data_IF_151913175156
#
_entry.id   IF_151913175156
#
_cell.length_a   1.000
_cell.length_b   1.000
_cell.length_c   1.000
_cell.angle_alpha   90.00
_cell.angle_beta   90.00
_cell.angle_gamma   90.00
#
_symmetry.space_group_name_H-M   'P 1'
#
loop_
_entity.id
_entity.type
_entity.pdbx_description
1 polymer ?
#
# COMPACT_ATOMS: atom_id res chain seq x y z
N UNK A 1 -20.02 -4.71 29.47
CA UNK A 1 -18.46 -5.36 29.11
C UNK A 1 -18.11 -5.69 27.72
N UNK A 2 -17.27 -5.27 27.45
CA UNK A 2 -15.86 -6.06 25.86
C UNK A 2 -16.62 -6.21 24.65
N UNK A 3 -16.72 -5.59 24.04
CA UNK A 3 -15.41 -5.36 23.04
C UNK A 3 -14.93 -6.40 22.50
N UNK A 4 -15.02 -7.08 21.07
CA UNK A 4 -14.07 -7.45 20.20
C UNK A 4 -14.86 -8.17 19.05
N UNK A 5 -14.58 -7.90 17.69
CA UNK A 5 -13.29 -7.39 16.86
C UNK A 5 -13.84 -6.87 15.29
N UNK A 6 -13.84 -6.23 14.78
CA UNK A 6 -13.85 -5.77 13.59
C UNK A 6 -12.80 -5.06 13.27
N UNK A 7 -11.79 -5.76 12.59
CA UNK A 7 -10.60 -5.67 11.50
C UNK A 7 -10.07 -6.59 10.97
N UNK A 8 -10.22 -6.66 9.48
CA UNK A 8 -9.50 -7.07 8.22
C UNK A 8 -10.16 -6.55 7.04
N UNK A 9 -9.88 -5.47 6.78
CA UNK A 9 -10.29 -4.98 5.27
C UNK A 9 -8.86 -4.85 5.02
N UNK A 10 -8.83 -5.38 3.83
CA UNK A 10 -7.60 -4.91 2.41
C UNK A 10 -6.76 -6.46 2.83
N UNK A 11 -7.02 -7.22 1.95
CA UNK A 11 -6.04 -8.48 1.37
C UNK A 11 -6.52 -8.42 -0.15
N UNK A 12 -6.10 -7.48 -0.92
CA UNK A 12 -5.71 -7.55 -2.34
C UNK A 12 -4.73 -6.65 -2.63
N UNK A 13 -4.55 -5.62 -2.14
CA UNK A 13 -3.21 -4.52 -2.29
C UNK A 13 -1.69 -5.09 -1.92
N UNK A 14 -1.78 -6.13 -1.35
CA UNK A 14 -1.09 -7.05 -0.62
C UNK A 14 -0.01 -8.19 -1.82
N UNK A 15 -0.65 -8.67 -2.51
CA UNK A 15 -0.17 -9.97 -2.93
C UNK A 15 0.61 -9.37 -4.43
N UNK A 16 0.34 -8.13 -4.98
CA UNK A 16 1.11 -7.25 -5.61
C UNK A 16 2.34 -6.85 -5.28
N UNK A 17 2.21 -6.02 -4.10
CA UNK A 17 3.90 -6.02 -3.13
C UNK A 17 4.30 -7.02 -2.37
N UNK A 18 4.02 -8.19 -2.64
CA UNK A 18 5.11 -9.09 -1.70
C UNK A 18 5.95 -9.60 -2.57
N UNK A 19 5.59 -9.30 -3.95
CA UNK A 19 7.01 -9.64 -5.32
C UNK A 19 7.81 -8.33 -5.16
N UNK A 20 8.18 -7.20 -5.04
CA UNK A 20 9.10 -5.92 -5.00
C UNK A 20 10.01 -5.65 -3.97
N UNK A 21 9.52 -6.65 -2.55
CA UNK A 21 10.38 -6.28 -1.77
C UNK A 21 11.56 -7.42 -1.39
N UNK A 22 11.76 -8.92 -2.05
CA UNK A 22 12.62 -9.67 -1.55
C UNK A 22 13.55 -9.57 -2.67
N UNK A 23 14.26 -8.42 -3.46
CA UNK A 23 15.36 -8.29 -4.06
C UNK A 23 16.24 -7.40 -3.30
N UNK A 24 16.05 -7.01 -2.03
CA UNK A 24 17.10 -6.54 -1.28
C UNK A 24 17.80 -6.96 -0.54
N UNK A 25 18.03 -8.10 -0.10
CA UNK A 25 18.49 -8.49 1.29
C UNK A 25 19.09 -9.97 1.08
N UNK A 26 20.37 -10.22 0.58
CA UNK A 26 21.04 -11.42 0.67
C UNK A 26 22.32 -11.43 -0.26
N UNK A 27 23.26 -10.60 1.07
CA UNK A 27 24.65 -10.69 0.65
C UNK A 27 24.76 -11.34 2.72
N UNK A 28 25.65 -12.34 2.61
CA UNK A 28 26.14 -13.51 3.55
C UNK A 28 27.04 -13.15 4.42
N UNK A 29 26.45 -13.24 5.82
CA UNK A 29 27.55 -14.23 6.41
C UNK A 29 27.07 -14.79 8.11
N UNK A 30 27.70 -16.17 7.93
CA UNK A 30 26.95 -16.78 9.05
C UNK A 30 27.66 -16.97 10.35
N UNK A 31 26.24 -17.44 11.88
CA UNK A 31 27.25 -17.92 12.87
C UNK A 31 26.14 -19.13 13.60
N UNK A 32 26.76 -20.17 13.43
CA UNK A 32 26.63 -21.61 14.69
C UNK A 32 26.01 -21.68 15.63
N UNK A 33 25.48 -22.48 16.10
CA UNK A 33 24.91 -23.29 16.74
C UNK A 33 25.44 -23.16 18.21
N UNK A 34 24.40 -24.03 19.72
CA UNK A 34 24.49 -25.75 19.51
C UNK A 34 23.05 -25.55 20.55
N UNK A 35 22.33 -26.81 20.51
CA UNK A 35 21.33 -27.41 21.01
C UNK A 35 21.06 -27.60 22.19
N UNK A 36 20.24 -28.13 22.99
CA UNK A 36 20.17 -28.58 24.23
C UNK A 36 18.38 -29.40 24.07
N UNK A 37 18.76 -30.83 24.35
CA UNK A 37 17.71 -31.75 24.45
C UNK A 37 16.76 -31.43 25.78
N UNK A 38 15.54 -32.37 25.66
CA UNK A 38 14.71 -33.29 26.61
C UNK A 38 13.69 -33.37 26.32
N UNK A 39 13.06 -34.69 26.27
CA UNK A 39 13.30 -35.79 26.42
C UNK A 39 12.57 -36.03 28.20
N UNK A 40 11.10 -35.83 28.10
CA UNK A 40 10.72 -36.97 29.12
C UNK A 40 9.27 -37.69 28.95
N UNK A 41 9.09 -38.97 28.93
CA UNK A 41 8.30 -39.78 28.90
C UNK A 41 7.50 -39.76 30.11
N UNK A 42 6.34 -40.07 29.99
CA UNK A 42 5.36 -41.01 30.99
C UNK A 42 4.13 -41.49 30.33
N UNK A 43 4.24 -42.51 30.54
CA UNK A 43 2.84 -43.75 30.01
C UNK A 43 2.53 -44.01 31.07
N UNK A 44 0.85 -43.99 30.93
CA UNK A 44 -0.17 -45.22 31.52
C UNK A 44 -1.24 -45.32 30.86
N UNK A 45 -1.23 -46.37 30.20
CA UNK A 45 -2.01 -47.37 30.10
C UNK A 45 -3.62 -46.78 30.16
N UNK A 46 -3.92 -48.00 28.28
CA UNK A 46 -5.05 -48.68 28.15
C UNK A 46 -6.56 -48.35 28.97
N UNK A 47 -7.14 -48.03 27.93
CA UNK A 47 -8.58 -48.62 27.80
C UNK A 47 -9.33 -48.68 26.21
N UNK A 48 -8.93 -50.34 25.65
CA UNK A 48 -9.51 -50.60 24.40
C UNK A 48 -11.32 -50.56 24.08
N UNK A 49 -11.72 -49.74 22.93
CA UNK A 49 -13.09 -50.15 22.19
C UNK A 49 -13.23 -49.22 21.32
N UNK A 50 -14.02 -49.98 20.52
CA UNK A 50 -13.32 -49.69 19.17
C UNK A 50 -14.03 -48.69 17.59
N UNK A 51 -13.69 -48.65 16.78
CA UNK A 51 -14.45 -48.54 15.30
C UNK A 51 -14.51 -47.09 15.31
N UNK A 52 -13.61 -46.37 14.77
CA UNK A 52 -13.85 -45.02 14.30
C UNK A 52 -13.47 -44.77 12.72
N UNK A 53 -14.07 -45.20 12.25
CA UNK A 53 -13.51 -45.07 10.47
C UNK A 53 -13.55 -43.52 10.67
N UNK A 54 -12.61 -42.75 10.13
CA UNK A 54 -12.88 -41.68 9.71
C UNK A 54 -13.25 -40.97 8.84
N UNK A 55 -14.84 -40.89 8.70
CA UNK A 55 -15.66 -40.17 8.07
C UNK A 55 -15.53 -39.02 7.79
N UNK A 56 -14.65 -39.18 6.91
CA UNK A 56 -14.39 -37.36 5.78
C UNK A 56 -15.25 -37.29 5.37
N UNK A 57 -16.44 -37.16 5.93
CA UNK A 57 -17.60 -36.23 5.17
C UNK A 57 -17.04 -34.93 5.48
N UNK A 58 -17.29 -34.52 3.85
CA UNK A 58 -17.32 -32.73 3.53
C UNK A 58 -18.59 -32.43 4.29
N UNK A 59 -18.64 -31.64 5.36
CA UNK A 59 -19.73 -31.46 6.00
C UNK A 59 -20.96 -30.45 5.11
N UNK A 60 -21.41 -30.62 4.38
CA UNK A 60 -22.41 -29.69 4.32
C UNK A 60 -23.34 -28.94 4.94
N UNK A 61 -23.01 -27.90 5.15
CA UNK A 61 -23.67 -26.45 5.68
C UNK A 61 -24.66 -27.05 6.38
N UNK A 62 -25.29 -27.15 7.73
CA UNK A 62 -26.69 -27.58 8.19
C UNK A 62 -27.96 -26.68 7.73
N UNK A 63 -29.14 -27.01 7.45
CA UNK A 63 -29.67 -25.90 6.38
C UNK A 63 -30.10 -25.01 7.06
N UNK A 64 -30.13 -24.51 8.34
CA UNK A 64 -30.20 -23.48 8.87
C UNK A 64 -29.31 -22.60 8.72
N UNK A 65 -27.97 -22.95 8.73
CA UNK A 65 -26.82 -21.92 8.67
C UNK A 65 -26.71 -21.69 7.34
N UNK A 66 -26.89 -22.95 5.85
CA UNK A 66 -27.05 -22.34 4.66
C UNK A 66 -28.17 -21.63 4.42
N UNK A 67 -29.36 -21.71 5.05
CA UNK A 67 -30.35 -20.36 4.38
C UNK A 67 -30.01 -19.08 5.06
N UNK A 68 -29.16 -19.14 6.26
CA UNK A 68 -28.82 -17.90 6.76
C UNK A 68 -27.46 -17.15 5.76
N UNK A 69 -26.56 -18.31 5.46
CA UNK A 69 -25.74 -17.61 4.75
C UNK A 69 -25.83 -17.09 2.92
N UNK A 70 -26.94 -18.08 2.71
CA UNK A 70 -27.87 -17.37 1.71
C UNK A 70 -28.21 -16.10 1.66
N UNK A 71 -29.18 -15.89 2.59
CA UNK A 71 -29.78 -14.29 3.00
C UNK A 71 -28.59 -13.58 3.12
N UNK A 72 -27.80 -13.35 3.80
CA UNK A 72 -26.46 -12.81 3.87
C UNK A 72 -25.88 -12.25 2.33
N UNK A 73 -25.93 -13.63 1.35
CA UNK A 73 -25.22 -12.86 0.26
C UNK A 73 -26.44 -12.31 -0.67
N UNK A 74 -27.81 -12.18 -0.74
CA UNK A 74 -28.37 -11.63 -1.18
C UNK A 74 -28.51 -10.18 -0.87
N UNK A 75 -28.65 -10.08 0.57
CA UNK A 75 -28.37 -8.91 1.32
C UNK A 75 -27.16 -7.82 0.77
N UNK A 76 -25.86 -8.53 0.95
CA UNK A 76 -25.21 -8.07 0.79
C UNK A 76 -24.77 -7.14 -1.19
N UNK A 77 -24.92 -8.65 -1.96
CA UNK A 77 -24.77 -7.96 -2.93
C UNK A 77 -25.96 -8.08 -4.45
N UNK A 78 -27.02 -8.55 -3.88
CA UNK A 78 -28.41 -8.78 -5.08
C UNK A 78 -28.31 -7.39 -5.28
N UNK A 79 -28.97 -6.47 -4.51
CA UNK A 79 -29.34 -5.24 -5.30
C UNK A 79 -27.98 -4.15 -6.38
N UNK A 80 -26.70 -5.11 -6.14
CA UNK A 80 -26.15 -4.29 -7.26
C UNK A 80 -25.14 -5.47 -8.38
N UNK A 81 -25.90 -6.61 -8.54
CA UNK A 81 -25.24 -7.73 -8.95
C UNK A 81 -25.16 -7.42 -10.52
N UNK A 82 -25.81 -6.26 -10.89
CA UNK A 82 -25.30 -6.02 -11.79
C UNK A 82 -24.27 -5.51 -12.88
N UNK A 83 -23.35 -4.95 -11.91
CA UNK A 83 -21.96 -4.42 -11.49
C UNK A 83 -21.20 -5.87 -11.88
N UNK A 84 -19.90 -5.78 -13.10
CA UNK A 84 -19.32 -6.43 -12.92
C UNK A 84 -18.05 -6.93 -12.00
N UNK A 85 -17.84 -5.74 -11.25
CA UNK A 85 -17.08 -5.83 -10.08
C UNK A 85 -17.30 -6.63 -8.92
N UNK A 86 -18.95 -6.38 -8.63
CA UNK A 86 -19.83 -7.06 -7.52
C UNK A 86 -19.91 -8.13 -7.88
N UNK A 87 -20.43 -8.82 -9.03
CA UNK A 87 -19.97 -9.88 -9.60
C UNK A 87 -18.40 -10.93 -9.08
N UNK A 88 -17.40 -9.78 -9.66
CA UNK A 88 -16.37 -10.69 -9.49
C UNK A 88 -15.71 -10.83 -7.63
N UNK A 89 -16.33 -9.61 -6.89
CA UNK A 89 -15.87 -9.59 -5.55
C UNK A 89 -16.93 -10.68 -4.72
N UNK A 90 -18.32 -11.20 -5.24
CA UNK A 90 -18.93 -12.22 -5.13
C UNK A 90 -18.06 -13.52 -5.01
N UNK A 91 -17.91 -13.50 -5.76
CA UNK A 91 -17.19 -14.90 -6.87
C UNK A 91 -15.71 -14.80 -6.06
N UNK A 92 -14.86 -14.07 -5.71
CA UNK A 92 -13.82 -14.29 -4.98
C UNK A 92 -14.24 -14.82 -3.21
N UNK A 93 -15.04 -14.21 -2.81
CA UNK A 93 -15.64 -14.28 -1.63
C UNK A 93 -15.94 -15.68 -1.49
N UNK A 94 -16.72 -16.38 -2.49
CA UNK A 94 -17.33 -17.54 -2.17
C UNK A 94 -16.00 -18.68 -2.74
N UNK A 95 -15.24 -18.29 -3.68
CA UNK A 95 -13.95 -19.33 -4.30
C UNK A 95 -13.66 -19.26 -2.90
N UNK A 96 -12.64 -18.20 -1.97
CA UNK A 96 -12.12 -18.15 -0.92
C UNK A 96 -12.81 -19.25 0.63
N UNK A 97 -14.27 -19.44 0.31
CA UNK A 97 -15.12 -19.47 1.46
C UNK A 97 -15.04 -21.43 1.48
N UNK A 98 -14.93 -21.75 -0.19
CA UNK A 98 -15.29 -23.00 -0.28
C UNK A 98 -14.60 -23.46 -0.31
N UNK A 99 -12.82 -23.22 -1.43
CA UNK A 99 -11.68 -23.94 -1.53
C UNK A 99 -11.15 -24.42 -0.47
N UNK A 100 -11.43 -24.33 0.51
CA UNK A 100 -10.81 -25.53 1.68
C UNK A 100 -11.59 -26.34 2.08
N UNK A 101 -12.69 -26.72 1.60
CA UNK A 101 -14.13 -27.99 2.20
C UNK A 101 -14.19 -29.12 1.49
N UNK A 102 -12.89 -29.63 0.30
CA UNK A 102 -12.75 -30.71 -0.16
C UNK A 102 -12.68 -30.43 -2.17
N UNK A 103 -12.66 -31.75 -2.37
CA UNK A 103 -12.53 -31.32 -3.88
C UNK A 103 -13.73 -30.88 -4.61
N UNK A 104 -14.67 -31.35 -4.26
CA UNK A 104 -16.43 -30.98 -4.82
C UNK A 104 -16.57 -29.50 -4.28
N UNK A 105 -15.68 -28.23 -4.18
CA UNK A 105 -15.94 -26.89 -3.46
C UNK A 105 -16.79 -26.38 -4.63
N UNK A 106 -16.41 -26.22 -5.51
CA UNK A 106 -16.82 -25.64 -7.06
C UNK A 106 -18.24 -26.24 -6.91
N UNK A 107 -18.63 -27.35 -7.14
CA UNK A 107 -20.05 -27.94 -7.24
C UNK A 107 -20.76 -27.37 -6.16
N UNK A 108 -20.32 -27.54 -4.88
CA UNK A 108 -21.00 -26.78 -3.88
C UNK A 108 -21.28 -25.31 -4.01
N UNK A 109 -20.32 -24.56 -4.40
CA UNK A 109 -20.55 -23.17 -4.66
C UNK A 109 -21.47 -22.64 -5.96
N UNK A 110 -21.63 -23.55 -6.59
CA UNK A 110 -22.30 -23.80 -7.54
C UNK A 110 -24.11 -23.51 -6.95
N UNK A 111 -24.08 -24.71 -6.43
CA UNK A 111 -25.64 -25.18 -6.15
C UNK A 111 -26.35 -23.42 -5.25
N UNK A 112 -24.93 -23.54 -4.24
CA UNK A 112 -25.43 -21.83 -3.45
C UNK A 112 -25.51 -20.78 -4.03
N UNK A 113 -24.84 -20.67 -5.42
CA UNK A 113 -24.92 -19.64 -6.44
C UNK A 113 -26.33 -19.68 -7.26
N UNK A 114 -26.69 -20.76 -7.40
CA UNK A 114 -28.17 -21.58 -8.12
C UNK A 114 -29.71 -20.78 -6.99
N UNK A 115 -28.64 -20.96 -5.97
CA UNK A 115 -30.05 -20.99 -4.30
C UNK A 115 -30.19 -19.75 -4.30
N UNK A 116 -29.01 -19.11 -4.37
CA UNK A 116 -29.40 -17.40 -4.24
C UNK A 116 -29.36 -16.42 -5.13
N UNK A 117 -29.23 -16.95 -6.18
CA UNK A 117 -29.05 -15.74 -7.15
C UNK A 117 -29.85 -16.74 -8.34
N UNK A 118 -30.75 -17.22 -8.55
CA UNK A 118 -31.39 -18.38 -9.97
C UNK A 118 -31.58 -17.30 -11.33
N UNK A 119 -32.15 -16.42 -11.14
CA UNK A 119 -32.34 -15.66 -12.65
C UNK A 119 -30.98 -15.00 -12.78
N UNK A 120 -29.58 -14.90 -11.88
CA UNK A 120 -28.04 -14.45 -12.36
C UNK A 120 -27.18 -15.79 -12.74
N UNK A 121 -27.91 -17.05 -12.10
CA UNK A 121 -27.04 -18.00 -11.92
C UNK A 121 -26.44 -18.20 -13.55
N UNK A 122 -26.95 -18.38 -14.88
CA UNK A 122 -25.84 -18.69 -15.77
C UNK A 122 -24.73 -17.39 -15.91
N UNK A 123 -24.90 -15.97 -15.41
CA UNK A 123 -23.83 -15.05 -15.52
C UNK A 123 -23.05 -14.91 -14.54
N UNK A 124 -23.01 -15.26 -12.89
CA UNK A 124 -22.39 -15.53 -12.19
C UNK A 124 -21.14 -17.08 -12.19
N UNK A 125 -21.74 -17.76 -12.53
CA UNK A 125 -21.11 -19.57 -13.41
C UNK A 125 -20.35 -19.55 -14.57
N UNK A 126 -20.59 -18.04 -15.29
CA UNK A 126 -19.85 -17.78 -16.32
C UNK A 126 -18.45 -16.92 -15.84
N UNK A 127 -18.99 -16.10 -14.78
CA UNK A 127 -17.97 -15.24 -13.98
C UNK A 127 -17.15 -16.13 -13.10
N UNK A 128 -17.24 -17.44 -12.29
CA UNK A 128 -16.33 -17.90 -12.10
C UNK A 128 -15.46 -18.80 -12.74
N UNK A 129 -15.74 -18.88 -13.85
CA UNK A 129 -15.17 -20.03 -14.77
C UNK A 129 -13.90 -19.04 -15.29
N UNK A 130 -14.05 -17.56 -15.43
CA UNK A 130 -13.38 -16.72 -16.19
C UNK A 130 -12.63 -16.44 -14.95
N UNK A 131 -12.65 -16.63 -13.54
CA UNK A 131 -11.84 -15.99 -12.73
C UNK A 131 -11.11 -17.08 -12.31
N UNK A 132 -11.48 -18.49 -12.85
CA UNK A 132 -10.72 -19.87 -12.10
C UNK A 132 -9.39 -20.19 -13.31
N UNK A 133 -9.63 -19.24 -14.65
CA UNK A 133 -9.27 -19.34 -15.78
C UNK A 133 -8.34 -17.81 -15.75
N UNK A 134 -8.43 -17.33 -15.26
CA UNK A 134 -7.28 -16.26 -14.99
C UNK A 134 -6.80 -16.36 -13.89
N UNK A 135 -6.72 -16.83 -13.13
CA UNK A 135 -5.94 -17.57 -11.68
C UNK A 135 -4.86 -18.64 -12.04
N UNK A 136 -5.62 -19.47 -13.08
CA UNK A 136 -4.82 -20.62 -13.62
C UNK A 136 -3.87 -19.94 -14.41
N UNK A 137 -4.07 -19.37 -15.36
CA UNK A 137 -3.23 -18.51 -16.25
C UNK A 137 -2.11 -17.52 -15.43
N UNK A 138 -2.68 -17.17 -14.23
CA UNK A 138 -1.80 -16.39 -13.38
C UNK A 138 -0.75 -16.95 -12.68
N UNK A 139 -1.04 -18.13 -12.41
CA UNK A 139 -0.03 -19.22 -11.73
C UNK A 139 0.84 -19.39 -12.84
N UNK A 140 -0.06 -20.37 -13.93
CA UNK A 140 0.98 -20.60 -15.13
C UNK A 140 2.28 -19.61 -15.51
N UNK A 141 2.20 -18.25 -15.72
CA UNK A 141 3.02 -17.61 -16.25
C UNK A 141 3.33 -16.50 -15.27
N UNK A 142 3.85 -16.68 -14.28
CA UNK A 142 4.26 -16.15 -12.82
C UNK A 142 5.83 -15.70 -12.73
N UNK A 143 6.30 -16.56 -13.40
CA UNK A 143 7.77 -16.72 -13.69
C UNK A 143 8.14 -15.49 -15.58
N UNK A 144 7.58 -15.55 -16.25
CA UNK A 144 7.70 -14.91 -17.46
C UNK A 144 6.73 -13.42 -16.99
N UNK A 145 5.65 -13.42 -16.35
CA UNK A 145 5.21 -11.87 -15.95
C UNK A 145 6.36 -11.47 -15.12
N UNK A 146 7.20 -11.83 -14.30
CA UNK A 146 8.35 -11.06 -13.16
C UNK A 146 9.14 -10.92 -14.16
N UNK A 147 9.54 -11.40 -14.94
CA UNK A 147 10.94 -11.25 -15.91
C UNK A 147 10.41 -9.92 -16.95
N UNK A 148 9.30 -9.61 -17.48
CA UNK A 148 8.90 -8.62 -17.92
C UNK A 148 9.77 -7.38 -17.12
N UNK A 149 9.40 -5.92 -18.05
CA UNK A 149 9.51 -5.10 -17.33
C UNK A 149 7.68 -4.24 -16.96
N UNK A 150 7.51 -3.30 -16.13
CA UNK A 150 6.66 -3.05 -15.83
C UNK A 150 5.35 -2.01 -16.78
N UNK A 151 5.76 -1.98 -17.96
CA UNK A 151 5.10 -1.54 -19.20
C UNK A 151 4.45 -2.59 -19.83
N UNK A 152 5.21 -3.92 -19.81
CA UNK A 152 4.97 -4.86 -20.90
C UNK A 152 3.95 -5.96 -19.56
N UNK A 153 4.56 -6.11 -18.69
CA UNK A 153 4.11 -6.67 -17.99
C UNK A 153 2.74 -6.35 -18.05
N UNK A 154 2.24 -4.83 -17.50
CA UNK A 154 0.81 -4.30 -17.80
C UNK A 154 0.03 -4.79 -18.65
N UNK A 155 0.63 -4.92 -20.23
CA UNK A 155 -0.22 -4.93 -21.30
C UNK A 155 -0.30 -6.27 -21.41
N UNK A 156 0.74 -7.27 -20.76
CA UNK A 156 0.29 -8.75 -21.22
C UNK A 156 -1.06 -8.87 -19.98
N UNK A 157 -1.17 -8.39 -18.50
CA UNK A 157 -2.21 -8.60 -17.79
C UNK A 157 -3.61 -7.81 -18.47
N UNK A 158 -3.43 -6.51 -19.27
CA UNK A 158 -4.64 -6.28 -19.71
C UNK A 158 -5.17 -6.79 -20.76
N UNK A 159 -4.15 -7.37 -21.49
CA UNK A 159 -4.25 -8.29 -22.85
C UNK A 159 -5.66 -9.48 -21.97
N UNK A 160 -4.72 -10.21 -21.26
CA UNK A 160 -5.15 -11.53 -20.41
C UNK A 160 -6.76 -11.30 -19.84
N UNK A 161 -6.97 -10.24 -19.08
CA UNK A 161 -7.95 -9.46 -18.51
C UNK A 161 -9.01 -9.49 -19.38
N UNK A 162 -8.80 -8.81 -21.12
CA UNK A 162 -9.58 -8.52 -21.95
C UNK A 162 -10.25 -9.36 -22.51
N UNK A 163 -9.14 -10.49 -23.03
CA UNK A 163 -9.41 -11.77 -23.29
C UNK A 163 -10.61 -12.85 -22.52
N UNK A 164 -10.36 -12.55 -21.49
CA UNK A 164 -11.18 -13.67 -20.09
C UNK A 164 -12.20 -12.82 -20.11
N UNK A 165 -12.23 -12.07 -19.37
CA UNK A 165 -13.81 -10.57 -19.09
C UNK A 165 -14.15 -10.60 -20.05
N UNK A 166 -13.89 -9.97 -21.43
CA UNK A 166 -14.48 -8.69 -22.15
C UNK A 166 -14.06 -7.80 -21.67
N UNK A 167 -13.73 -6.70 -22.74
CA UNK A 167 -13.31 -5.45 -22.35
C UNK A 167 -14.07 -4.29 -21.19
N UNK A 168 -15.25 -3.87 -21.50
CA UNK A 168 -16.37 -3.49 -20.98
C UNK A 168 -16.13 -3.70 -19.45
N UNK A 169 -16.45 -5.40 -19.27
CA UNK A 169 -16.31 -6.06 -17.89
C UNK A 169 -14.60 -5.42 -17.33
N UNK A 170 -13.75 -5.78 -18.14
CA UNK A 170 -12.19 -5.70 -17.58
C UNK A 170 -12.29 -4.02 -17.14
N UNK A 171 -12.51 -3.20 -17.90
CA UNK A 171 -12.06 -1.59 -17.15
C UNK A 171 -13.39 -1.36 -16.52
N UNK A 172 -14.08 -1.96 -16.07
CA UNK A 172 -14.87 -1.28 -15.27
C UNK A 172 -14.61 -2.90 -13.38
N UNK A 173 -13.92 -3.66 -13.92
CA UNK A 173 -13.67 -4.53 -12.70
C UNK A 173 -12.51 -3.89 -12.15
N UNK A 174 -11.40 -3.47 -12.96
CA UNK A 174 -9.90 -2.74 -12.97
C UNK A 174 -9.78 -1.54 -12.72
N UNK A 175 -10.77 -0.63 -12.91
CA UNK A 175 -11.24 0.60 -13.20
C UNK A 175 -10.54 1.52 -12.39
N UNK A 176 -10.21 0.97 -11.07
CA UNK A 176 -9.20 1.82 -10.07
C UNK A 176 -7.10 2.00 -10.30
N UNK A 177 -6.63 0.75 -11.30
CA UNK A 177 -5.81 0.50 -11.87
C UNK A 177 -5.77 1.29 -12.56
N UNK A 178 -6.56 1.57 -13.92
CA UNK A 178 -6.98 2.45 -14.87
C UNK A 178 -6.56 3.91 -14.77
N UNK A 179 -7.51 4.41 -13.56
CA UNK A 179 -7.53 5.63 -13.11
C UNK A 179 -6.23 6.00 -12.12
N UNK A 180 -5.59 5.02 -11.65
CA UNK A 180 -4.17 5.60 -10.79
C UNK A 180 -3.07 5.11 -12.07
N UNK A 181 -2.89 4.69 -12.89
CA UNK A 181 -2.12 4.78 -14.13
C UNK A 181 -2.28 6.23 -14.72
N UNK A 182 -3.40 6.54 -14.78
CA UNK A 182 -3.61 7.95 -15.75
C UNK A 182 -3.21 8.91 -14.87
N UNK A 183 -3.85 8.94 -13.60
CA UNK A 183 -2.93 10.15 -12.40
C UNK A 183 -1.55 9.56 -12.57
N UNK A 184 -0.70 8.02 -12.43
CA UNK A 184 0.87 8.18 -12.40
C UNK A 184 1.14 8.67 -14.11
N UNK A 185 0.71 8.81 -15.40
CA UNK A 185 1.31 9.40 -16.30
C UNK A 185 0.88 10.53 -16.30
N UNK A 186 -0.16 11.58 -16.03
CA UNK A 186 -0.20 12.89 -15.87
C UNK A 186 1.17 13.25 -15.03
N UNK A 187 1.46 12.72 -13.83
CA UNK A 187 2.51 13.23 -12.82
C UNK A 187 3.78 13.20 -13.32
N UNK A 188 4.18 12.41 -14.01
CA UNK A 188 5.49 11.91 -15.07
C UNK A 188 5.04 13.09 -16.12
N UNK A 189 4.75 13.49 -16.59
CA UNK A 189 4.54 14.57 -17.78
C UNK A 189 4.18 15.78 -17.13
N UNK A 190 3.67 15.86 -15.78
CA UNK A 190 3.82 17.34 -15.00
C UNK A 190 5.31 17.68 -14.84
N UNK A 191 5.95 16.39 -14.05
CA UNK A 191 7.48 16.69 -14.08
C UNK A 191 8.49 16.90 -15.23
N UNK A 192 7.97 16.28 -16.29
CA UNK A 192 9.08 16.73 -17.58
C UNK A 192 8.66 17.67 -18.43
N UNK A 193 7.56 18.82 -18.03
CA UNK A 193 7.32 19.94 -17.96
C UNK A 193 8.54 20.80 -18.24
N UNK A 194 9.53 21.41 -18.87
CA UNK A 194 10.37 22.58 -18.48
C UNK A 194 10.36 23.79 -18.26
N UNK A 195 8.93 24.29 -18.70
CA UNK A 195 8.71 25.62 -18.23
C UNK A 195 7.37 25.95 -17.31
N UNK A 196 6.78 25.15 -16.70
CA UNK A 196 5.54 24.94 -16.17
C UNK A 196 5.99 25.44 -15.13
N UNK A 197 5.01 26.56 -14.35
CA UNK A 197 5.17 26.72 -12.95
C UNK A 197 4.60 26.32 -12.31
N UNK A 198 4.94 26.05 -10.60
CA UNK A 198 4.52 25.67 -10.03
C UNK A 198 2.54 25.29 -9.99
N UNK A 199 2.30 26.39 -9.75
CA UNK A 199 0.74 27.17 -10.26
C UNK A 199 -0.12 25.99 -11.15
N UNK A 200 0.96 26.44 -12.51
CA UNK A 200 0.34 25.45 -13.61
C UNK A 200 0.53 23.98 -13.60
N UNK A 201 1.65 23.23 -13.12
CA UNK A 201 1.79 21.89 -12.52
C UNK A 201 0.61 21.73 -11.59
N UNK A 202 0.04 22.43 -10.74
CA UNK A 202 -0.43 22.27 -9.63
C UNK A 202 -2.22 21.99 -10.01
N UNK A 203 -2.48 22.92 -11.16
CA UNK A 203 -3.41 23.31 -11.95
C UNK A 203 -3.77 21.91 -12.68
N UNK A 204 -2.48 21.65 -13.51
CA UNK A 204 -2.70 20.43 -14.31
C UNK A 204 -2.69 19.17 -13.53
N UNK A 205 -2.34 19.33 -12.74
CA UNK A 205 -2.42 17.84 -11.23
C UNK A 205 -4.14 17.61 -10.65
N UNK A 206 -4.75 18.95 -10.92
CA UNK A 206 -6.13 18.58 -10.46
C UNK A 206 -7.27 18.46 -11.35
N UNK A 207 -6.71 18.79 -12.52
CA UNK A 207 -7.31 18.38 -13.39
C UNK A 207 -7.25 16.89 -14.14
N UNK A 208 -6.46 16.70 -13.84
CA UNK A 208 -6.15 14.59 -13.68
C UNK A 208 -6.76 13.78 -13.38
N UNK A 209 -6.61 14.26 -11.91
CA UNK A 209 -7.43 14.10 -11.09
C UNK A 209 -9.27 13.83 -11.30
N UNK A 210 -9.73 15.11 -11.62
CA UNK A 210 -10.79 15.28 -12.29
C UNK A 210 -11.16 14.35 -13.68
N UNK A 211 -9.99 14.63 -14.16
CA UNK A 211 -10.40 13.49 -16.02
C UNK A 211 -10.34 11.98 -15.19
N UNK A 212 -9.35 11.60 -14.05
CA UNK A 212 -9.75 9.89 -13.35
C UNK A 212 -10.93 9.97 -12.72
N UNK A 213 -11.15 10.33 -11.77
CA UNK A 213 -12.01 10.26 -10.79
C UNK A 213 -13.65 11.03 -11.71
N UNK A 214 -13.54 11.57 -11.94
CA UNK A 214 -15.08 12.32 -12.46
C UNK A 214 -15.43 12.99 -11.78
N UNK A 215 -16.85 12.56 -11.30
CA UNK A 215 -17.74 13.13 -10.12
C UNK A 215 -17.38 12.45 -8.63
N UNK A 216 -16.43 11.27 -8.20
CA UNK A 216 -15.76 10.63 -7.17
C UNK A 216 -14.46 11.54 -6.55
N UNK A 217 -14.29 12.52 -7.93
CA UNK A 217 -12.85 13.53 -7.60
C UNK A 217 -12.47 14.33 -6.21
N UNK A 218 -13.91 14.84 -5.95
CA UNK A 218 -13.86 15.34 -4.70
C UNK A 218 -13.76 14.36 -3.15
N UNK A 219 -14.75 13.17 -3.31
CA UNK A 219 -14.38 12.41 -2.42
C UNK A 219 -13.48 11.49 -2.20
N UNK A 220 -12.34 10.99 -3.53
CA UNK A 220 -11.59 10.77 -3.55
C UNK A 220 -10.14 11.72 -3.05
N UNK A 221 -10.44 13.27 -2.98
CA UNK A 221 -9.37 13.69 -2.45
C UNK A 221 -9.64 13.61 -0.86
N UNK A 222 -10.87 14.12 -0.33
CA UNK A 222 -11.03 13.59 1.15
C UNK A 222 -10.46 12.68 1.80
N UNK A 223 -10.57 11.85 1.24
CA UNK A 223 -9.73 10.61 1.81
C UNK A 223 -8.48 10.42 1.19
N UNK A 224 -8.12 10.54 0.27
CA UNK A 224 -6.75 10.68 -0.34
C UNK A 224 -5.75 11.65 -0.62
N UNK A 225 -6.41 12.96 0.45
CA UNK A 225 -5.18 14.20 0.37
C UNK A 225 -4.15 14.12 0.62
N UNK A 226 -3.67 13.25 1.59
CA UNK A 226 -1.94 13.28 2.16
C UNK A 226 -1.21 12.98 1.12
N UNK A 227 -2.08 11.35 0.37
CA UNK A 227 -1.43 10.83 -0.74
C UNK A 227 -1.00 11.70 -2.17
N UNK A 228 -2.12 12.25 -2.03
CA UNK A 228 -2.27 13.26 -3.49
C UNK A 228 -1.06 14.48 -2.65
N UNK A 229 -1.46 15.17 -2.07
CA UNK A 229 -0.29 16.17 -1.31
C UNK A 229 1.09 15.65 -1.49
N UNK A 230 1.09 14.35 -1.26
CA UNK A 230 2.91 13.68 -1.06
C UNK A 230 3.17 13.14 -2.67
N UNK A 231 2.33 12.72 -3.41
CA UNK A 231 2.75 12.48 -5.13
C UNK A 231 3.18 13.83 -5.55
N UNK A 232 2.41 14.86 -5.40
CA UNK A 232 2.50 16.37 -5.84
C UNK A 232 4.10 16.88 -5.85
N UNK A 233 4.00 16.75 -4.20
CA UNK A 233 5.65 17.34 -3.48
C UNK A 233 6.46 16.29 -4.05
N UNK A 234 6.29 14.90 -3.91
CA UNK A 234 7.99 14.26 -4.52
C UNK A 234 8.41 14.48 -6.18
N UNK A 235 7.57 14.91 -7.08
CA UNK A 235 7.48 15.68 -8.09
C UNK A 235 9.54 16.65 -8.26
N UNK A 236 10.29 15.97 -8.56
CA UNK A 236 11.65 16.79 -9.07
C UNK A 236 11.52 18.02 -9.51
N UNK A 237 10.48 18.23 -10.03
CA UNK A 237 10.07 19.66 -10.60
C UNK A 237 9.84 21.00 -9.61
N UNK A 238 8.92 19.84 -8.55
CA UNK A 238 8.09 20.64 -7.85
C UNK A 238 9.33 21.33 -6.49
N UNK A 239 10.34 19.83 -6.71
CA UNK A 239 11.35 20.28 -5.43
C UNK A 239 12.89 21.17 -5.36
N UNK A 240 12.80 21.33 -7.04
CA UNK A 240 13.45 22.43 -7.26
C UNK A 240 12.59 23.78 -7.09
N UNK A 241 11.96 24.12 -7.73
CA UNK A 241 11.11 25.21 -7.68
C UNK A 241 10.93 25.86 -6.55
N UNK A 242 10.43 24.80 -5.46
CA UNK A 242 10.41 25.38 -4.36
C UNK A 242 11.82 25.35 -3.65
N UNK A 243 13.03 24.68 -3.51
CA UNK A 243 14.30 25.26 -3.32
C UNK A 243 15.12 26.12 -3.90
N UNK A 244 14.18 26.90 -4.93
CA UNK A 244 14.93 28.16 -5.47
C UNK A 244 14.19 29.20 -4.86
N UNK A 245 13.03 29.34 -3.85
CA UNK A 245 12.10 30.09 -3.48
C UNK A 245 12.77 30.84 -2.55
N UNK A 246 12.71 31.98 -1.78
CA UNK A 246 13.03 32.51 -0.68
C UNK A 246 11.85 31.83 0.48
N UNK A 247 12.37 31.94 1.32
CA UNK A 247 11.36 31.12 2.41
C UNK A 247 9.73 31.86 2.96
N UNK A 248 9.68 33.11 2.54
CA UNK A 248 8.42 33.77 2.67
C UNK A 248 7.31 33.18 1.53
N UNK A 249 8.39 33.39 0.03
CA UNK A 249 7.80 32.77 -1.26
C UNK A 249 7.09 31.26 -0.90
N UNK A 250 8.23 30.58 -0.63
CA UNK A 250 8.36 29.14 -0.18
C UNK A 250 7.21 28.60 0.34
N UNK A 251 6.89 29.09 1.63
CA UNK A 251 5.76 28.63 2.94
C UNK A 251 4.23 29.17 1.89
N UNK A 252 4.23 30.80 1.07
CA UNK A 252 3.29 30.78 0.68
C UNK A 252 2.88 29.41 -0.58
N UNK A 253 3.68 29.37 -1.18
CA UNK A 253 3.59 28.32 -2.69
C UNK A 253 2.67 27.21 -1.53
N UNK A 254 4.06 26.99 -1.14
CA UNK A 254 3.62 25.48 0.00
C UNK A 254 1.79 25.42 0.83
N UNK A 255 1.25 26.68 1.33
CA UNK A 255 -0.07 26.92 1.43
C UNK A 255 -0.90 26.71 0.15
N UNK A 256 -0.63 27.48 -0.97
CA UNK A 256 -1.77 27.41 -2.08
C UNK A 256 -1.22 25.60 -2.94
N UNK A 257 -0.69 25.25 -2.65
CA UNK A 257 -0.27 23.80 -3.15
C UNK A 257 -1.49 22.86 -2.33
N UNK A 258 -1.65 23.07 -0.80
CA UNK A 258 -2.32 22.33 0.39
C UNK A 258 -4.05 22.70 -0.12
N UNK A 259 -4.18 24.17 -0.56
CA UNK A 259 -5.26 24.96 -0.08
C UNK A 259 -5.68 24.73 -1.82
N UNK A 260 -5.11 24.20 -2.77
CA UNK A 260 -5.57 23.85 -4.04
C UNK A 260 -6.23 22.11 -4.11
N UNK A 261 -5.45 21.70 -2.80
CA UNK A 261 -6.00 20.00 -3.03
C UNK A 261 -6.78 19.83 -2.13
N UNK A 262 -7.49 21.21 -1.51
CA UNK A 262 -8.92 21.18 -0.18
C UNK A 262 -8.69 20.98 0.87
N UNK A 263 -7.42 21.45 1.37
CA UNK A 263 -7.35 21.18 2.51
C UNK A 263 -7.88 22.69 3.18
N UNK A 264 -8.94 22.91 4.63
CA UNK A 264 -9.29 23.69 4.89
C UNK A 264 -8.48 24.21 6.03
N UNK A 265 -9.05 25.52 6.23
CA UNK A 265 -8.07 26.83 6.86
C UNK A 265 -7.51 26.37 8.54
N UNK A 266 -7.69 25.21 9.14
CA UNK A 266 -7.54 25.01 10.27
C UNK A 266 -6.14 24.22 9.77
N UNK A 267 -6.39 23.12 8.76
CA UNK A 267 -5.15 22.52 8.45
C UNK A 267 -4.37 22.98 7.88
N UNK A 268 -4.58 23.87 6.79
CA UNK A 268 -3.54 24.69 6.38
C UNK A 268 -2.83 25.59 7.51
N UNK A 269 -2.89 26.30 8.90
CA UNK A 269 -2.11 26.31 9.97
C UNK A 269 -1.26 25.53 10.80
N UNK A 270 -1.98 24.53 10.97
CA UNK A 270 -1.29 23.09 11.55
C UNK A 270 -0.04 23.09 10.07
N UNK A 271 -0.22 22.78 9.00
CA UNK A 271 0.63 22.71 7.98
C UNK A 271 2.07 24.02 7.88
N UNK A 272 1.38 25.18 8.42
CA UNK A 272 2.58 26.15 8.53
C UNK A 272 3.69 26.48 9.51
N UNK A 273 2.85 26.31 10.42
CA UNK A 273 3.69 25.62 11.85
C UNK A 273 4.61 24.36 11.80
N UNK A 274 4.04 23.35 11.20
CA UNK A 274 4.65 21.98 10.98
C UNK A 274 6.43 22.44 10.70
N UNK A 275 5.98 23.50 9.11
CA UNK A 275 6.93 23.46 8.28
C UNK A 275 7.66 24.47 8.56
N UNK A 276 7.19 25.53 9.57
CA UNK A 276 8.11 25.99 10.35
C UNK A 276 8.99 25.58 11.99
N UNK A 277 8.45 24.86 11.72
CA UNK A 277 9.37 24.11 13.34
C UNK A 277 10.38 22.97 12.33
N UNK A 278 10.25 22.41 11.11
CA UNK A 278 11.18 21.96 10.23
C UNK A 278 12.17 22.97 9.95
N UNK A 279 12.33 24.38 9.27
CA UNK A 279 12.28 25.17 8.73
C UNK A 279 13.77 25.33 9.35
N UNK A 280 13.21 26.16 11.05
CA UNK A 280 13.57 25.87 12.41
C UNK A 280 15.05 24.84 12.44
N UNK A 281 14.39 23.48 12.46
CA UNK A 281 15.46 22.37 13.03
C UNK A 281 16.15 21.99 11.89
N UNK A 282 16.51 22.12 10.51
CA UNK A 282 16.95 22.29 9.22
C UNK A 282 18.09 23.14 9.22
N UNK A 283 17.71 24.88 9.32
CA UNK A 283 18.58 25.93 9.84
C UNK A 283 19.76 25.75 11.10
N UNK A 284 19.05 24.85 12.23
CA UNK A 284 20.17 24.51 13.66
C UNK A 284 21.16 23.10 12.82
N UNK A 285 20.12 22.33 12.01
CA UNK A 285 21.09 20.72 11.49
C UNK A 285 22.07 21.82 10.17
N UNK A 286 22.34 22.73 9.27
CA UNK A 286 23.22 23.09 8.52
C UNK A 286 24.50 23.94 9.08
N UNK A 287 23.86 24.54 10.48
CA UNK A 287 25.06 25.35 11.03
C UNK A 287 25.47 23.99 12.00
N UNK A 288 24.88 22.99 12.60
CA UNK A 288 25.77 21.90 13.14
C UNK A 288 26.88 21.36 12.61
N UNK A 289 26.58 20.87 10.94
CA UNK A 289 26.95 20.68 9.90
C UNK A 289 28.52 20.87 9.78
N UNK A 290 28.20 22.61 9.93
CA UNK A 290 29.54 23.64 9.33
C UNK A 290 30.26 23.13 10.47
N UNK A 291 29.75 23.61 11.87
CA UNK A 291 30.61 23.42 13.09
C UNK A 291 30.99 22.05 13.21
N UNK A 292 30.61 21.29 12.84
CA UNK A 292 30.69 19.52 12.70
C UNK A 292 32.01 19.74 11.57
N UNK A 293 32.23 19.89 10.54
CA UNK A 293 33.38 19.84 9.83
C UNK A 293 34.41 20.66 9.77
N UNK A 294 34.26 21.91 10.42
CA UNK A 294 35.67 22.69 11.08
C UNK A 294 36.29 21.68 12.19
N UNK A 295 35.36 21.03 13.35
CA UNK A 295 35.68 20.19 14.64
C UNK A 295 36.88 19.20 13.76
N UNK A 296 36.36 18.57 12.78
CA UNK A 296 36.82 17.34 12.29
C UNK A 296 38.28 17.56 11.17
N UNK A 297 37.83 18.99 10.96
CA UNK A 297 39.75 19.32 10.68
C UNK A 297 41.13 19.82 11.77
N UNK A 298 39.91 20.44 12.91
CA UNK A 298 40.41 20.96 13.64
C UNK A 298 41.52 20.46 14.34
N UNK A 299 40.49 19.19 15.16
CA UNK A 299 40.73 18.14 16.25
C UNK A 299 40.89 17.01 16.00
N UNK A 300 41.72 15.54 16.60
CA UNK A 300 41.46 14.14 16.12
C UNK A 300 41.21 13.68 17.77
N UNK A 301 40.93 12.22 17.94
CA UNK A 301 41.11 11.51 18.96
C UNK A 301 40.34 11.79 19.50
N UNK A 302 40.25 11.81 20.73
CA UNK A 302 39.47 12.06 22.35
C UNK A 302 38.60 13.08 22.57
N UNK A 303 39.75 13.95 22.07
CA UNK A 303 39.26 16.32 22.18
C UNK A 303 38.36 15.84 20.69
N UNK A 304 38.53 15.55 19.70
CA UNK A 304 37.56 15.72 18.40
C UNK A 304 36.49 15.11 19.07
N UNK A 305 36.28 13.81 20.36
CA UNK A 305 34.60 13.27 20.31
C UNK A 305 34.23 14.53 21.27
N UNK A 306 34.86 14.64 22.68
CA UNK A 306 34.58 15.57 23.25
C UNK A 306 33.53 17.12 22.64
N UNK A 307 34.25 17.09 21.91
CA UNK A 307 34.21 18.60 21.41
C UNK A 307 32.65 18.48 20.45
N UNK A 308 32.70 17.15 19.50
CA UNK A 308 31.34 16.73 18.90
C UNK A 308 30.23 16.57 19.86
N UNK A 309 30.56 15.94 20.69
CA UNK A 309 29.20 15.45 21.66
C UNK A 309 29.03 17.05 22.62
N UNK A 310 29.46 17.72 23.12
CA UNK A 310 29.21 18.87 23.47
C UNK A 310 28.56 19.95 22.05
N UNK A 311 28.85 19.93 20.99
CA UNK A 311 28.23 20.75 19.97
C UNK A 311 27.30 20.05 19.85
N UNK A 312 26.95 18.84 19.52
CA UNK A 312 25.06 18.28 19.63
C UNK A 312 24.28 18.66 20.89
N UNK A 313 24.57 18.52 22.00
CA UNK A 313 24.08 19.12 23.40
C UNK A 313 23.82 20.44 23.02
N UNK A 314 24.67 21.02 22.96
CA UNK A 314 24.17 22.76 22.57
C UNK A 314 23.49 23.17 22.14
N UNK A 315 23.39 21.97 20.35
CA UNK A 315 22.32 22.56 19.43
C UNK A 315 20.98 21.48 19.32
N UNK A 316 20.99 20.48 19.96
CA UNK A 316 19.82 19.25 19.86
C UNK A 316 19.37 19.11 21.52
N UNK A 317 20.17 19.29 22.33
CA UNK A 317 19.72 19.19 23.94
C UNK A 317 19.62 17.51 24.07
N UNK A 318 18.16 17.36 24.13
CA UNK A 318 17.64 15.45 24.22
C UNK A 318 17.89 15.09 22.92
N UNK A 319 18.08 15.34 21.47
CA UNK A 319 18.73 15.03 20.93
C UNK A 319 19.55 14.33 20.26
N UNK A 320 20.74 14.62 21.49
CA UNK A 320 22.35 14.91 21.39
C UNK A 320 22.28 13.37 21.00
N UNK A 321 22.09 12.79 22.17
CA UNK A 321 22.18 10.99 22.07
C UNK A 321 21.97 10.12 20.53
N UNK A 322 20.98 10.44 20.44
CA UNK A 322 19.93 10.15 19.12
C UNK A 322 20.97 10.89 17.73
N UNK A 323 21.46 11.40 17.60
CA UNK A 323 22.31 12.07 16.74
C UNK A 323 23.70 11.58 16.68
N UNK A 324 24.28 11.26 17.72
CA UNK A 324 25.51 10.64 18.03
C UNK A 324 25.40 8.91 17.61
N UNK A 325 24.14 8.75 18.07
CA UNK A 325 23.79 6.90 17.36
C UNK A 325 23.93 6.88 16.13
N UNK A 326 22.94 7.75 15.96
CA UNK A 326 22.71 8.02 13.79
C UNK A 326 24.31 8.06 13.02
N UNK A 327 24.99 9.22 13.80
CA UNK A 327 26.21 9.22 13.04
C UNK A 327 27.28 8.24 13.33
N UNK A 328 27.28 7.13 14.92
CA UNK A 328 27.95 6.14 14.65
C UNK A 328 27.74 5.04 13.63
N UNK A 329 26.41 4.91 13.62
CA UNK A 329 26.12 3.94 12.36
C UNK A 329 25.69 4.67 10.98
N UNK A 330 27.01 5.77 10.83
CA UNK A 330 26.96 5.99 9.53
C UNK A 330 26.13 6.84 8.88
N UNK A 331 24.80 7.45 9.43
CA UNK A 331 23.75 7.88 8.86
C UNK A 331 23.77 9.02 9.67
N UNK A 332 23.82 10.28 8.63
CA UNK A 332 24.23 12.14 9.04
C UNK A 332 23.19 12.53 8.66
N UNK A 333 21.78 12.30 9.26
CA UNK A 333 20.73 13.19 8.50
C UNK A 333 20.82 14.17 8.38
N UNK A 334 21.48 15.39 8.22
CA UNK A 334 21.40 16.57 7.83
C UNK A 334 22.34 16.82 6.41
N UNK A 335 22.73 15.68 5.96
CA UNK A 335 23.38 15.08 4.78
C UNK A 335 22.73 15.24 3.26
N UNK A 336 20.79 14.61 4.21
CA UNK A 336 20.17 13.90 3.68
C UNK A 336 19.50 14.95 2.51
N UNK A 337 18.96 14.94 1.01
CA UNK A 337 18.53 15.76 0.16
C UNK A 337 17.16 16.46 1.08
N UNK A 338 17.02 17.36 1.27
CA UNK A 338 15.60 18.40 2.13
C UNK A 338 14.56 18.39 0.72
N UNK A 339 13.63 17.75 1.95
CA UNK A 339 12.40 17.98 0.70
C UNK A 339 11.05 18.97 1.69
N UNK A 340 10.88 19.71 0.93
CA UNK A 340 9.96 21.18 0.91
C UNK A 340 8.27 20.41 1.38
N UNK A 341 8.02 20.21 2.27
CA UNK A 341 6.92 20.16 2.59
C UNK A 341 6.52 18.77 2.82
N UNK A 342 7.30 18.07 3.20
CA UNK A 342 7.61 16.35 3.71
C UNK A 342 8.80 16.64 4.86
N UNK A 343 9.96 16.74 4.62
CA UNK A 343 10.87 16.53 5.86
C UNK A 343 11.52 17.63 7.00
#
# INVERSE_FOLDING_TARGET
MKRLALVAFVALALLGLWLVRRRSEHAAVPASAPAATSSTSTSTSTSARPGVAPLLASAALPPEQQQAFIATLRARYGARLSSPLIQLKLIEALVREFRGRGPDWKAELLRTLQAAFPDSYALLSARLEQWLGYEAWMQANAGDLQALDAEDRRANLWAQREALFGKADAEEIWAFELRSERVAKALAQIDAAPDARLPDRLQRYRESLKEAYGDAAPAFLERHRQEALDRFLDLGSVQRELSALPAAERSAQLRDIRSGLGMDAQALGRWEQLDGTRDARWSVGERYMAERAALLRDYQGEEQARRLAQLRERLFGQEAQTLASEEASGFLRFEQPRRWGRN
#
